data_IF_560175858344
#
_entry.id   IF_560175858344
#
_cell.length_a   1.000
_cell.length_b   1.000
_cell.length_c   1.000
_cell.angle_alpha   90.00
_cell.angle_beta   90.00
_cell.angle_gamma   90.00
#
_symmetry.space_group_name_H-M   'P 1'
#
loop_
_entity.id
_entity.type
_entity.pdbx_description
1 polymer ?
#
# COMPACT_ATOMS: atom_id res chain seq x y z
N UNK A 1 -12.94 8.95 35.79
CA UNK A 1 -13.11 8.12 34.41
C UNK A 1 -11.70 8.49 33.62
N UNK A 2 -12.00 10.02 33.54
CA UNK A 2 -10.82 10.16 32.49
C UNK A 2 -9.22 10.17 32.59
N UNK A 3 -8.85 10.08 34.09
CA UNK A 3 -7.97 9.93 35.01
C UNK A 3 -6.97 8.64 34.58
N UNK A 4 -8.07 7.37 34.85
CA UNK A 4 -8.37 6.02 34.83
C UNK A 4 -7.61 5.33 33.23
N UNK A 5 -8.48 6.45 32.44
CA UNK A 5 -8.10 5.94 30.52
C UNK A 5 -6.72 6.68 30.31
N UNK A 6 -6.21 7.79 30.77
CA UNK A 6 -5.54 8.25 30.58
C UNK A 6 -3.79 7.32 31.26
N UNK A 7 -4.00 6.86 32.45
CA UNK A 7 -3.27 5.83 32.83
C UNK A 7 -3.16 4.56 31.59
N UNK A 8 -4.05 4.58 31.30
CA UNK A 8 -4.21 3.11 30.66
C UNK A 8 -3.19 3.05 28.98
N UNK A 9 -3.41 4.11 28.94
CA UNK A 9 -2.77 5.01 27.87
C UNK A 9 -1.39 4.65 28.17
N UNK A 10 -0.62 4.97 29.01
CA UNK A 10 0.77 5.09 29.55
C UNK A 10 1.14 3.46 29.67
N UNK A 11 0.81 2.72 29.95
CA UNK A 11 0.82 1.74 30.43
C UNK A 11 1.89 0.72 29.00
N UNK A 12 2.79 0.60 29.97
CA UNK A 12 3.90 -0.87 28.61
C UNK A 12 3.42 -1.27 27.89
N UNK A 13 2.24 -1.74 28.28
CA UNK A 13 1.33 -2.54 27.54
C UNK A 13 0.65 -2.66 26.62
N UNK A 14 -0.16 -1.33 26.63
CA UNK A 14 -0.84 -0.80 25.88
C UNK A 14 -0.84 -1.46 24.44
N UNK A 15 0.78 -0.59 23.80
CA UNK A 15 1.51 -0.66 22.38
C UNK A 15 0.92 -2.00 22.07
N UNK A 16 1.39 -2.90 23.06
CA UNK A 16 1.56 -4.52 22.50
C UNK A 16 0.05 -5.04 22.61
N UNK A 17 -1.05 -4.77 23.37
CA UNK A 17 -2.37 -4.81 23.18
C UNK A 17 -3.00 -4.15 22.16
N UNK A 18 -2.19 -2.91 21.51
CA UNK A 18 -3.31 -2.65 20.55
C UNK A 18 -2.61 -3.05 18.87
N UNK A 19 -1.24 -3.90 19.07
CA UNK A 19 -1.12 -4.53 17.32
C UNK A 19 -1.58 -6.10 17.78
N UNK A 20 -1.84 -6.88 19.29
CA UNK A 20 -2.51 -8.16 18.79
C UNK A 20 -3.75 -7.81 18.50
N UNK A 21 -4.63 -6.62 18.96
CA UNK A 21 -5.82 -6.22 18.35
C UNK A 21 -5.74 -6.20 16.63
N UNK A 22 -4.74 -5.38 16.29
CA UNK A 22 -4.65 -5.58 15.26
C UNK A 22 -4.29 -6.45 14.18
N UNK A 23 -3.87 -7.70 14.75
CA UNK A 23 -3.19 -9.02 14.69
C UNK A 23 -4.93 -9.92 14.35
N UNK A 24 -5.40 -9.67 15.55
CA UNK A 24 -6.62 -10.45 15.05
C UNK A 24 -7.49 -9.30 14.40
N UNK A 25 -7.59 -8.26 14.55
CA UNK A 25 -8.65 -7.73 13.44
C UNK A 25 -8.14 -8.30 11.70
N UNK A 26 -6.93 -8.11 11.41
CA UNK A 26 -6.73 -7.98 9.85
C UNK A 26 -6.79 -9.64 9.74
N UNK A 27 -6.62 -10.75 10.69
CA UNK A 27 -6.18 -12.06 10.40
C UNK A 27 -7.86 -12.61 10.40
N UNK A 28 -9.36 -11.71 11.05
CA UNK A 28 -10.56 -12.20 11.20
C UNK A 28 -10.91 -11.26 9.30
N UNK A 29 -10.28 -10.22 8.99
CA UNK A 29 -10.78 -9.67 7.62
C UNK A 29 -10.39 -10.44 6.73
N UNK A 30 -8.97 -11.19 6.99
CA UNK A 30 -9.14 -12.33 5.67
C UNK A 30 -9.78 -13.70 5.60
N UNK A 31 -10.50 -13.65 6.46
CA UNK A 31 -11.76 -14.87 7.02
C UNK A 31 -13.00 -14.50 6.36
N UNK A 32 -12.92 -12.93 6.36
CA UNK A 32 -14.36 -12.67 6.18
C UNK A 32 -14.12 -12.21 4.63
N UNK A 33 -13.13 -11.96 3.49
CA UNK A 33 -13.14 -11.42 2.58
C UNK A 33 -13.11 -12.26 1.53
N UNK A 34 -13.89 -12.23 0.21
CA UNK A 34 -14.02 -13.21 -0.95
C UNK A 34 -13.28 -13.08 -1.39
N UNK A 35 -12.83 -14.52 -2.00
CA UNK A 35 -11.60 -14.79 -3.44
C UNK A 35 -12.42 -14.06 -4.52
N UNK A 36 -10.97 -13.78 -5.49
CA UNK A 36 -11.56 -12.93 -6.82
C UNK A 36 -10.64 -13.24 -7.68
N UNK A 37 -11.04 -13.49 -8.68
CA UNK A 37 -10.14 -13.81 -10.26
C UNK A 37 -8.88 -14.49 -10.05
N UNK A 38 -7.75 -13.72 -9.88
CA UNK A 38 -6.66 -14.42 -9.85
C UNK A 38 -6.22 -15.38 -9.06
N UNK A 39 -7.23 -14.69 -7.89
CA UNK A 39 -7.29 -15.97 -6.38
C UNK A 39 -7.76 -17.25 -6.87
N UNK A 40 -8.53 -17.42 -8.01
CA UNK A 40 -8.27 -19.42 -7.84
C UNK A 40 -7.77 -19.44 -9.02
N UNK A 41 -7.23 -18.50 -9.63
CA UNK A 41 -5.61 -19.41 -10.35
C UNK A 41 -4.78 -19.40 -10.04
N UNK A 42 -4.49 -18.71 -8.70
CA UNK A 42 -3.20 -19.26 -8.09
C UNK A 42 -3.69 -20.55 -7.13
N UNK A 43 -5.04 -20.37 -6.85
CA UNK A 43 -5.68 -21.69 -6.03
C UNK A 43 -5.95 -22.67 -6.87
N UNK A 44 -5.94 -23.14 -8.10
CA UNK A 44 -6.03 -24.22 -8.60
C UNK A 44 -5.08 -24.47 -9.74
N UNK A 45 -5.37 -25.71 -11.21
CA UNK A 45 -4.67 -26.36 -11.68
C UNK A 45 -3.22 -25.83 -11.74
N UNK A 46 -3.56 -24.16 -12.43
CA UNK A 46 -2.36 -23.71 -13.10
C UNK A 46 -1.51 -23.12 -12.01
N UNK A 47 -1.56 -22.57 -10.82
CA UNK A 47 -1.38 -22.31 -9.77
C UNK A 47 -0.15 -23.50 -9.22
N UNK A 48 -0.69 -24.94 -9.36
CA UNK A 48 -0.06 -25.94 -8.90
C UNK A 48 0.70 -26.42 -9.86
N UNK A 49 0.45 -25.94 -11.25
CA UNK A 49 1.46 -26.51 -11.93
C UNK A 49 2.92 -25.46 -12.09
N UNK A 50 2.48 -24.28 -11.92
CA UNK A 50 3.34 -23.19 -12.02
C UNK A 50 5.01 -23.65 -10.67
N UNK A 51 3.94 -24.00 -9.65
CA UNK A 51 4.71 -24.22 -8.43
C UNK A 51 5.63 -25.53 -8.81
N UNK A 52 5.15 -26.39 -9.63
CA UNK A 52 6.40 -27.52 -9.59
C UNK A 52 7.08 -27.16 -11.40
N UNK A 53 7.15 -26.09 -11.98
CA UNK A 53 7.95 -25.38 -13.03
C UNK A 53 8.36 -24.22 -12.73
N UNK A 54 8.74 -24.10 -11.20
CA UNK A 54 9.98 -22.80 -11.05
C UNK A 54 8.93 -21.55 -11.64
N UNK A 55 7.85 -21.39 -10.91
CA UNK A 55 7.25 -20.04 -12.03
C UNK A 55 6.90 -19.81 -13.66
N UNK A 56 7.42 -21.33 -14.16
CA UNK A 56 8.06 -20.55 -16.11
C UNK A 56 6.45 -21.76 -16.31
N UNK A 57 5.95 -21.13 -17.31
CA UNK A 57 5.32 -21.66 -18.38
C UNK A 57 4.51 -20.66 -19.62
N UNK A 58 4.23 -21.53 -20.65
CA UNK A 58 4.01 -20.87 -21.77
C UNK A 58 3.03 -19.29 -21.79
N UNK A 59 3.53 -18.19 -22.41
CA UNK A 59 3.22 -17.17 -21.92
C UNK A 59 1.70 -17.26 -22.71
N UNK A 60 1.19 -17.82 -24.05
CA UNK A 60 -0.19 -17.81 -24.64
C UNK A 60 -1.49 -18.21 -23.02
N UNK A 61 -1.19 -19.17 -22.54
CA UNK A 61 -1.84 -19.74 -20.96
C UNK A 61 -2.05 -18.84 -19.37
N UNK A 62 0.01 -18.78 -19.01
CA UNK A 62 -0.54 -18.19 -18.13
C UNK A 62 0.28 -16.55 -17.89
N UNK A 63 0.97 -16.33 -19.02
CA UNK A 63 0.99 -14.59 -19.63
C UNK A 63 1.71 -13.74 -18.49
N UNK A 64 1.02 -13.14 -17.40
CA UNK A 64 2.11 -12.31 -16.20
C UNK A 64 2.06 -13.18 -15.81
N UNK A 65 1.62 -14.53 -15.21
CA UNK A 65 2.29 -15.34 -13.87
C UNK A 65 3.07 -15.98 -14.14
N UNK A 66 3.48 -15.97 -15.36
CA UNK A 66 5.11 -16.48 -15.92
C UNK A 66 6.35 -15.24 -15.54
N UNK A 67 6.52 -15.74 -14.11
CA UNK A 67 7.29 -14.53 -13.65
C UNK A 67 8.51 -14.83 -12.64
N UNK A 68 9.04 -13.71 -12.51
CA UNK A 68 10.18 -14.32 -11.26
C UNK A 68 9.97 -14.33 -9.73
N UNK A 69 8.34 -13.97 -8.90
CA UNK A 69 7.57 -13.74 -7.79
C UNK A 69 7.85 -14.44 -7.41
N UNK A 70 8.45 -15.10 -7.29
CA UNK A 70 9.03 -16.72 -6.34
C UNK A 70 7.92 -17.05 -5.35
N UNK A 71 8.45 -15.31 -4.07
CA UNK A 71 7.72 -15.33 -2.91
C UNK A 71 6.48 -15.24 -2.97
N UNK A 72 5.59 -14.05 -4.02
CA UNK A 72 4.60 -13.40 -4.21
C UNK A 72 3.72 -14.83 -4.25
N UNK A 73 3.99 -15.43 -5.65
CA UNK A 73 3.68 -16.18 -6.26
C UNK A 73 3.32 -17.53 -5.39
N UNK A 74 4.35 -17.99 -4.56
CA UNK A 74 4.23 -19.06 -3.55
C UNK A 74 3.48 -18.29 -2.54
N UNK A 75 3.21 -17.70 -1.54
CA UNK A 75 2.23 -17.27 -0.30
C UNK A 75 1.34 -16.99 -1.18
N UNK A 76 1.09 -16.70 -2.16
CA UNK A 76 -1.00 -16.38 -3.18
C UNK A 76 -1.09 -18.12 -2.97
N UNK A 77 -0.18 -18.82 -3.55
CA UNK A 77 -0.97 -20.13 -4.12
C UNK A 77 -1.15 -20.78 -2.22
N UNK A 78 0.08 -21.11 -1.58
CA UNK A 78 -0.14 -21.05 0.14
C UNK A 78 -1.50 -20.65 0.84
N UNK A 79 -2.04 -19.19 0.52
CA UNK A 79 -3.30 -18.34 1.45
C UNK A 79 -4.52 -18.77 0.75
N UNK A 80 -4.25 -19.38 -0.86
CA UNK A 80 -5.32 -19.95 -1.26
C UNK A 80 -5.78 -21.26 -0.80
N UNK A 81 -4.76 -22.22 -0.58
CA UNK A 81 -5.23 -23.35 0.14
C UNK A 81 -4.89 -23.43 1.20
N UNK A 82 -5.12 -22.62 2.81
CA UNK A 82 -4.96 -22.63 3.80
C UNK A 82 -5.39 -21.40 4.20
N UNK A 83 -6.84 -21.76 4.68
CA UNK A 83 -7.42 -20.11 5.25
C UNK A 83 -6.65 -20.24 6.53
N UNK A 84 -6.47 -20.90 7.63
CA UNK A 84 -5.62 -20.41 8.94
C UNK A 84 -4.21 -19.76 8.43
N UNK A 85 -3.36 -20.07 7.50
CA UNK A 85 -2.37 -19.59 6.88
C UNK A 85 -2.56 -18.60 6.50
N UNK A 86 -3.17 -17.93 5.49
CA UNK A 86 -3.96 -16.52 4.82
C UNK A 86 -4.26 -15.75 6.08
N UNK A 87 -5.49 -16.55 7.12
CA UNK A 87 -5.77 -15.25 8.11
C UNK A 87 -4.14 -14.79 8.77
N UNK A 88 -3.30 -16.02 9.42
CA UNK A 88 -2.08 -15.71 9.94
C UNK A 88 -1.05 -14.61 9.02
N UNK A 89 -1.55 -14.65 8.05
CA UNK A 89 -0.37 -14.14 7.10
C UNK A 89 -1.01 -12.89 6.82
N UNK A 90 -1.76 -12.42 6.62
CA UNK A 90 -2.55 -11.20 6.92
C UNK A 90 -2.70 -10.29 8.13
N UNK A 91 -2.89 -11.04 9.41
CA UNK A 91 -2.45 -10.70 10.42
C UNK A 91 -0.84 -9.94 10.53
N UNK A 92 -0.03 -11.09 10.26
CA UNK A 92 1.41 -10.74 10.55
C UNK A 92 1.43 -9.66 10.17
N UNK A 93 1.21 -9.73 8.85
CA UNK A 93 2.23 -8.48 7.65
C UNK A 93 1.52 -7.31 7.87
N UNK A 94 0.21 -7.36 8.06
CA UNK A 94 -0.50 -6.02 8.32
C UNK A 94 -0.16 -5.38 9.70
N UNK A 95 0.25 -6.33 10.68
CA UNK A 95 0.44 -5.64 12.33
C UNK A 95 2.17 -5.66 11.91
N UNK A 96 2.75 -6.27 11.21
CA UNK A 96 4.43 -5.31 10.89
C UNK A 96 4.13 -4.57 10.05
N UNK A 97 3.47 -4.20 9.05
CA UNK A 97 3.53 -2.79 8.43
C UNK A 97 3.46 -1.39 9.67
N UNK A 98 2.29 -1.94 10.37
CA UNK A 98 1.60 -0.72 11.18
C UNK A 98 2.53 -0.51 12.42
N UNK A 99 3.38 -1.24 12.94
CA UNK A 99 4.42 -1.53 13.73
C UNK A 99 5.78 -0.82 13.28
N UNK A 100 6.08 -1.31 12.14
CA UNK A 100 7.39 -0.48 11.26
C UNK A 100 7.26 1.12 11.47
N UNK A 101 5.74 1.29 10.74
CA UNK A 101 5.32 2.63 10.77
C UNK A 101 5.03 3.62 11.94
N UNK A 102 4.77 3.12 12.99
CA UNK A 102 5.32 3.54 14.45
C UNK A 102 6.46 3.42 15.27
N UNK A 103 7.14 2.83 15.08
CA UNK A 103 8.77 2.99 15.16
C UNK A 103 9.14 4.01 14.15
N UNK A 104 9.08 4.14 12.90
CA UNK A 104 10.03 4.85 12.10
C UNK A 104 9.03 6.53 12.56
N UNK A 105 7.79 6.51 12.71
CA UNK A 105 7.19 7.88 13.64
C UNK A 105 7.96 7.95 14.33
N UNK A 106 8.50 7.64 15.48
CA UNK A 106 8.77 8.24 16.57
C UNK A 106 8.45 7.55 18.11
N UNK A 107 7.37 6.65 17.72
CA UNK A 107 6.42 5.39 19.28
C UNK A 107 5.70 6.18 19.96
N UNK A 108 5.64 7.64 19.42
CA UNK A 108 4.57 8.24 20.60
C UNK A 108 2.86 7.58 20.39
N UNK A 109 2.18 8.06 21.23
CA UNK A 109 0.82 7.73 21.28
C UNK A 109 -0.29 7.94 19.85
N UNK A 110 0.32 9.15 19.34
CA UNK A 110 -0.33 9.42 18.42
C UNK A 110 0.06 9.05 17.12
N UNK A 111 1.71 8.78 17.00
CA UNK A 111 2.30 8.10 16.00
C UNK A 111 1.56 6.48 16.04
N UNK A 112 0.88 5.73 17.20
CA UNK A 112 0.53 4.38 16.79
C UNK A 112 -1.07 4.89 16.40
N UNK A 113 -1.62 5.41 16.83
CA UNK A 113 -3.20 5.66 16.52
C UNK A 113 -3.03 6.10 14.46
N UNK A 114 -1.98 6.55 14.65
CA UNK A 114 -2.47 7.20 13.17
C UNK A 114 -1.59 6.25 12.77
N UNK A 115 -1.00 4.86 12.89
CA UNK A 115 -0.30 3.94 12.56
C UNK A 115 -1.99 2.97 11.89
N UNK A 116 -2.77 2.79 12.87
CA UNK A 116 -4.12 2.28 13.52
C UNK A 116 -4.65 2.85 12.17
N UNK A 117 -4.71 3.94 11.57
CA UNK A 117 -5.72 4.57 11.02
C UNK A 117 -5.18 4.37 9.82
N UNK A 118 -3.81 4.19 9.42
CA UNK A 118 -3.84 3.56 7.92
C UNK A 118 -4.39 2.94 6.66
N UNK A 119 -5.21 1.73 7.22
CA UNK A 119 -5.59 1.05 6.43
C UNK A 119 -7.39 1.45 6.03
N UNK A 120 -7.51 2.58 7.47
CA UNK A 120 -8.69 3.39 7.00
C UNK A 120 -8.63 4.58 6.22
N UNK A 121 -7.66 4.80 5.87
CA UNK A 121 -7.60 6.41 5.03
C UNK A 121 -6.79 6.01 3.59
N UNK A 122 -7.37 5.08 3.30
CA UNK A 122 -7.00 4.26 1.88
C UNK A 122 -8.07 4.59 1.14
N UNK A 123 -7.42 5.06 -0.42
CA UNK A 123 -8.54 5.58 -1.70
C UNK A 123 -9.38 4.18 -2.00
N UNK A 124 -10.68 4.03 -2.98
CA UNK A 124 -11.29 2.89 -3.06
C UNK A 124 -10.88 2.05 -3.90
N UNK A 125 -9.43 2.42 -4.90
CA UNK A 125 -8.72 2.01 -6.01
C UNK A 125 -7.67 1.00 -4.60
N UNK A 126 -6.92 1.10 -3.77
CA UNK A 126 -6.70 0.98 -3.10
C UNK A 126 -6.85 -0.50 -1.96
N UNK A 127 -8.06 0.21 -1.50
CA UNK A 127 -9.15 -0.81 -0.41
C UNK A 127 -9.56 -2.26 -1.26
N UNK A 128 -10.09 -1.88 -2.76
CA UNK A 128 -10.41 -2.86 -4.03
C UNK A 128 -8.71 -3.92 -4.58
N UNK A 129 -7.28 -3.05 -4.68
CA UNK A 129 -6.64 -3.75 -5.39
C UNK A 129 -5.91 -3.99 -4.44
N UNK A 130 -5.54 -3.89 -2.73
CA UNK A 130 -4.74 -4.34 -1.95
C UNK A 130 -5.48 -5.15 -0.32
N UNK A 131 -6.29 -3.90 -0.29
CA UNK A 131 -6.97 -4.76 1.17
C UNK A 131 -8.32 -5.45 0.91
N UNK A 132 -8.95 -5.50 0.31
CA UNK A 132 -9.75 -6.87 0.12
C UNK A 132 -9.55 -7.84 -1.07
N UNK A 133 -8.87 -7.80 -1.79
CA UNK A 133 -8.04 -8.78 -2.58
C UNK A 133 -6.69 -9.88 -2.35
N UNK A 134 -6.64 -10.82 -2.35
CA UNK A 134 -5.35 -11.65 -2.02
C UNK A 134 -4.56 -11.28 -2.62
N UNK A 135 -4.43 -11.74 -3.69
CA UNK A 135 -2.78 -11.37 -4.44
C UNK A 135 -2.60 -9.81 -4.65
N UNK A 136 -3.77 -8.98 -4.73
CA UNK A 136 -2.83 -7.24 -4.02
C UNK A 136 -2.46 -7.55 -2.86
N UNK A 137 -2.95 -8.11 -1.81
CA UNK A 137 -2.11 -7.66 -0.51
C UNK A 137 -0.81 -8.79 -0.07
N UNK A 138 -0.93 -9.96 -1.10
CA UNK A 138 0.39 -10.91 -1.08
C UNK A 138 1.47 -9.84 -1.74
N UNK A 139 1.54 -9.37 -2.83
CA UNK A 139 2.51 -8.92 -3.07
C UNK A 139 2.88 -7.41 -2.98
N UNK A 140 1.82 -6.52 -2.60
CA UNK A 140 2.17 -5.32 -1.77
C UNK A 140 2.46 -4.83 -0.69
N UNK A 141 1.76 -6.22 0.71
CA UNK A 141 2.05 -5.49 1.95
C UNK A 141 2.90 -6.10 2.64
N UNK A 142 3.51 -7.30 2.42
CA UNK A 142 4.46 -8.19 3.23
C UNK A 142 5.50 -7.71 2.63
N UNK A 143 6.04 -7.31 0.90
CA UNK A 143 7.36 -6.65 1.12
C UNK A 143 7.78 -5.49 1.49
N UNK A 144 6.50 -4.44 1.27
CA UNK A 144 6.83 -3.70 2.21
C UNK A 144 7.05 -3.51 3.36
N UNK A 145 6.23 -4.15 4.51
CA UNK A 145 6.51 -4.43 5.84
C UNK A 145 7.48 -5.24 5.81
N UNK A 146 8.16 -5.64 4.90
CA UNK A 146 9.93 -6.16 5.33
C UNK A 146 10.91 -4.79 4.94
N UNK A 147 10.86 -4.10 3.81
CA UNK A 147 11.18 -2.84 3.71
C UNK A 147 11.64 -2.02 4.77
N UNK A 148 9.83 -1.24 5.44
CA UNK A 148 10.14 -0.97 6.26
C UNK A 148 10.87 -1.23 8.24
N UNK A 149 10.79 -2.75 8.32
CA UNK A 149 11.46 -3.47 9.09
C UNK A 149 12.87 -3.74 9.04
N UNK A 150 13.92 -2.72 7.67
CA UNK A 150 14.79 -2.72 7.50
C UNK A 150 15.17 -1.34 7.59
N UNK A 151 14.40 -0.41 7.78
CA UNK A 151 14.45 0.83 8.03
C UNK A 151 14.25 1.33 9.33
N UNK A 152 13.49 0.03 10.21
CA UNK A 152 13.87 0.23 11.43
C UNK A 152 14.83 -0.46 12.07
N UNK A 153 15.49 -1.21 11.38
CA UNK A 153 16.80 -1.64 11.48
C UNK A 153 18.04 -0.89 11.68
N UNK A 154 17.43 0.18 10.48
CA UNK A 154 18.63 1.27 10.38
C UNK A 154 18.78 2.39 11.44
N UNK A 155 17.52 2.71 11.60
CA UNK A 155 17.54 3.61 12.83
C UNK A 155 17.53 3.09 14.23
N UNK A 156 17.63 2.03 14.65
CA UNK A 156 18.16 1.52 15.71
C UNK A 156 19.52 1.13 15.65
N UNK A 157 20.13 1.12 14.79
CA UNK A 157 21.69 1.13 14.55
C UNK A 157 23.00 1.66 14.67
N UNK A 158 21.64 3.15 14.47
CA UNK A 158 22.03 4.62 14.54
C UNK A 158 22.68 4.64 15.98
N UNK A 159 21.59 4.18 16.62
CA UNK A 159 21.68 4.63 18.83
C UNK A 159 22.86 3.53 19.39
N UNK A 160 22.68 2.18 18.86
CA UNK A 160 23.12 1.16 18.90
C UNK A 160 24.55 0.23 18.01
N UNK A 161 25.27 -0.36 18.94
CA UNK A 161 25.67 -1.55 18.18
C UNK A 161 24.99 -2.92 18.09
N UNK A 162 24.78 -3.15 16.77
CA UNK A 162 24.02 -4.55 16.23
C UNK A 162 25.10 -5.96 16.23
N UNK A 163 24.36 -6.52 16.85
CA UNK A 163 25.38 -7.83 17.13
C UNK A 163 25.40 -8.71 15.39
N UNK A 164 25.98 -9.49 14.45
CA UNK A 164 26.34 -10.02 13.13
C UNK A 164 24.93 -10.38 13.23
N UNK A 165 24.04 -10.80 14.00
CA UNK A 165 22.90 -11.68 13.29
C UNK A 165 22.16 -11.03 12.62
N UNK A 166 22.11 -9.24 12.93
CA UNK A 166 21.51 -7.92 11.90
C UNK A 166 22.01 -8.07 10.46
N UNK A 167 22.89 -8.57 10.13
CA UNK A 167 23.56 -8.13 8.93
C UNK A 167 22.74 -9.40 8.19
N UNK A 168 23.13 -10.54 8.85
CA UNK A 168 22.37 -11.93 8.36
C UNK A 168 20.80 -11.61 8.07
N UNK A 169 19.89 -10.85 9.10
CA UNK A 169 18.49 -10.58 8.91
C UNK A 169 18.23 -9.39 7.83
N UNK A 170 19.19 -8.74 7.56
CA UNK A 170 18.91 -7.32 6.84
C UNK A 170 19.24 -8.07 5.06
N UNK A 171 20.40 -9.08 5.33
CA UNK A 171 20.54 -9.88 4.13
C UNK A 171 18.72 -10.54 3.78
N UNK A 172 18.51 -11.79 4.67
CA UNK A 172 17.52 -12.48 4.18
C UNK A 172 15.94 -11.83 4.06
N UNK A 173 16.13 -9.81 4.24
CA UNK A 173 14.97 -8.77 4.63
C UNK A 173 15.11 -8.49 3.06
N UNK A 174 16.28 -7.76 2.65
CA UNK A 174 16.97 -6.92 1.50
C UNK A 174 16.59 -8.84 0.01
N UNK A 175 16.51 -9.26 0.05
CA UNK A 175 16.65 -10.97 -0.74
C UNK A 175 14.91 -11.50 -0.82
N UNK A 176 14.10 -11.16 0.32
CA UNK A 176 12.72 -11.58 0.76
C UNK A 176 11.93 -10.89 -0.07
N UNK A 177 12.18 -9.26 0.20
CA UNK A 177 10.81 -8.28 0.42
C UNK A 177 11.22 -7.78 -1.67
N UNK A 178 12.58 -8.79 -2.15
CA UNK A 178 12.89 -8.72 -3.96
C UNK A 178 12.19 -9.99 -4.60
N UNK A 179 11.42 -10.48 -4.20
CA UNK A 179 11.01 -11.26 -4.94
C UNK A 179 9.38 -11.48 -5.09
N UNK A 180 8.57 -10.29 -4.43
CA UNK A 180 7.36 -9.82 -4.70
C UNK A 180 6.94 -8.93 -5.91
N UNK A 181 7.56 -7.99 -6.15
CA UNK A 181 7.10 -7.38 -7.52
C UNK A 181 8.49 -6.81 -7.91
N UNK A 182 8.25 -6.37 -9.15
CA UNK A 182 9.75 -6.09 -9.98
C UNK A 182 9.42 -4.48 -9.06
N UNK A 183 8.41 -3.53 -9.44
CA UNK A 183 9.15 -1.87 -8.80
C UNK A 183 9.40 -1.81 -7.63
N UNK A 184 9.30 -2.82 -6.66
CA UNK A 184 9.38 -3.00 -5.72
C UNK A 184 11.12 -3.67 -5.45
N UNK A 185 11.56 -4.73 -6.17
CA UNK A 185 12.76 -4.84 -6.51
C UNK A 185 14.16 -4.38 -6.79
N UNK A 186 13.07 -3.20 -7.88
CA UNK A 186 14.37 -2.09 -8.18
C UNK A 186 14.24 -0.93 -7.14
N UNK A 187 13.23 -0.37 -6.72
CA UNK A 187 13.06 0.16 -5.36
C UNK A 187 13.94 0.12 -4.59
N UNK A 188 14.08 -1.23 -3.68
CA UNK A 188 14.72 -1.48 -2.86
C UNK A 188 16.19 -1.43 -3.32
N UNK A 189 16.81 -1.76 -4.37
CA UNK A 189 17.97 -1.74 -4.68
C UNK A 189 18.27 -0.10 -4.37
N UNK A 190 17.60 0.95 -5.21
CA UNK A 190 17.81 2.08 -4.98
C UNK A 190 17.33 2.90 -3.34
N UNK A 191 16.79 2.39 -2.51
CA UNK A 191 17.09 2.77 -1.52
C UNK A 191 17.82 2.08 -0.58
N UNK A 192 18.80 1.08 -0.76
CA UNK A 192 19.73 0.99 -0.29
C UNK A 192 20.93 1.55 -0.37
N UNK A 193 21.03 1.59 -1.69
CA UNK A 193 21.91 2.64 -2.37
C UNK A 193 22.01 4.41 -1.66
N UNK A 194 21.08 5.00 -1.04
CA UNK A 194 20.17 5.85 -0.54
C UNK A 194 21.15 5.66 0.95
N UNK A 195 20.97 4.85 1.80
CA UNK A 195 21.29 4.66 2.77
C UNK A 195 22.53 4.59 3.15
N UNK A 196 23.04 3.74 2.03
CA UNK A 196 24.58 3.70 1.83
C UNK A 196 25.49 5.22 1.63
N UNK A 197 24.68 5.44 1.06
CA UNK A 197 25.52 7.56 0.61
C UNK A 197 24.77 7.99 1.68
N UNK A 198 24.13 8.05 2.59
CA UNK A 198 23.77 8.34 3.28
C UNK A 198 24.81 8.76 4.88
N UNK A 199 24.75 7.07 5.24
CA UNK A 199 25.89 6.88 6.07
C UNK A 199 27.63 7.04 5.19
N UNK A 200 27.65 7.03 4.27
CA UNK A 200 29.29 7.01 3.38
C UNK A 200 29.95 6.04 4.25
N UNK A 201 31.12 6.74 4.91
CA UNK A 201 32.26 6.47 6.17
C UNK A 201 31.75 5.53 7.46
N UNK A 202 30.85 5.52 7.74
CA UNK A 202 30.11 5.00 8.87
C UNK A 202 28.76 3.84 8.51
N UNK A 203 29.31 3.38 7.30
CA UNK A 203 28.51 2.31 6.73
C UNK A 203 28.51 0.58 7.48
N UNK A 204 27.37 0.42 8.07
CA UNK A 204 27.87 -0.62 8.66
C UNK A 204 27.45 -1.97 8.03
N UNK A 205 28.16 -3.46 8.55
CA UNK A 205 28.04 -4.53 8.06
C UNK A 205 26.38 -4.84 7.46
N UNK A 206 25.54 -4.71 8.52
CA UNK A 206 23.85 -4.83 8.01
C UNK A 206 23.62 -3.69 6.89
N UNK A 207 23.84 -2.76 6.15
CA UNK A 207 23.86 -1.90 5.11
C UNK A 207 24.47 -2.77 4.06
N UNK A 208 25.74 -3.29 4.05
CA UNK A 208 26.34 -3.98 3.00
C UNK A 208 25.19 -5.28 2.72
N UNK A 209 25.03 -5.84 3.82
CA UNK A 209 24.27 -7.13 3.44
C UNK A 209 22.72 -7.33 3.18
N UNK A 210 22.11 -5.80 3.34
CA UNK A 210 20.57 -5.67 2.72
C UNK A 210 21.23 -4.86 1.08
N UNK A 211 22.24 -4.46 0.86
CA UNK A 211 22.14 -3.91 -0.22
C UNK A 211 23.12 -5.86 -1.16
N UNK A 212 23.45 -6.46 -0.50
CA UNK A 212 23.87 -7.63 -1.31
C UNK A 212 22.44 -8.25 -1.38
N UNK A 213 21.51 -8.42 -0.39
CA UNK A 213 19.92 -9.03 -0.54
C UNK A 213 19.27 -8.50 -1.53
N UNK A 214 19.46 -7.20 -2.04
CA UNK A 214 18.41 -6.55 -3.13
C UNK A 214 18.93 -6.91 -3.97
N UNK A 215 20.45 -7.01 -4.36
CA UNK A 215 20.82 -7.27 -5.65
C UNK A 215 20.45 -8.75 -6.17
N UNK A 216 20.72 -9.66 -5.00
CA UNK A 216 20.61 -11.18 -5.49
C UNK A 216 19.57 -11.20 -5.62
N UNK A 217 18.00 -10.86 -5.16
CA UNK A 217 16.97 -10.61 -5.17
C UNK A 217 16.62 -10.17 -6.72
N UNK A 218 17.35 -9.09 -7.12
CA UNK A 218 17.06 -8.26 -8.43
C UNK A 218 18.14 -9.67 -9.70
N UNK A 219 18.97 -10.25 -9.43
CA UNK A 219 19.10 -11.45 -9.81
C UNK A 219 18.50 -12.53 -10.10
N UNK A 220 17.72 -13.03 -9.55
CA UNK A 220 17.03 -14.05 -9.32
C UNK A 220 15.35 -13.64 -10.10
N UNK A 221 15.11 -12.76 -9.49
CA UNK A 221 13.82 -12.12 -10.28
C UNK A 221 14.21 -12.06 -11.92
N UNK A 222 15.08 -10.86 -12.26
CA UNK A 222 14.86 -11.04 -13.54
C UNK A 222 15.93 -11.99 -14.75
N UNK A 223 16.42 -13.17 -13.66
CA UNK A 223 17.00 -13.89 -14.66
C UNK A 223 15.99 -15.13 -15.43
N UNK A 224 14.86 -14.66 -14.10
CA UNK A 224 12.99 -15.65 -14.65
C UNK A 224 13.31 -16.11 -16.50
N UNK A 225 12.76 -16.74 -16.92
CA UNK A 225 12.45 -16.93 -18.55
C UNK A 225 11.79 -16.36 -19.19
N UNK A 226 10.76 -16.45 -18.13
CA UNK A 226 9.38 -15.52 -18.27
C UNK A 226 9.35 -14.06 -18.56
N UNK A 227 10.67 -13.53 -18.53
CA UNK A 227 11.08 -12.17 -18.64
C UNK A 227 11.63 -11.76 -20.29
N UNK A 228 12.03 -13.16 -20.79
CA UNK A 228 12.61 -12.95 -21.80
C UNK A 228 11.63 -13.48 -23.00
N UNK A 229 10.64 -14.08 -22.76
CA UNK A 229 9.55 -14.38 -23.83
C UNK A 229 8.51 -12.78 -23.61
N UNK A 230 8.01 -13.12 -25.31
CA UNK A 230 7.11 -11.91 -25.63
C UNK A 230 6.12 -12.15 -25.00
N UNK A 231 4.61 -11.13 -24.29
CA UNK A 231 4.21 -10.84 -23.41
C UNK A 231 2.95 -9.99 -23.79
N UNK A 232 1.94 -10.21 -24.36
CA UNK A 232 0.81 -9.11 -23.83
C UNK A 232 1.21 -8.38 -23.06
N UNK A 233 1.17 -8.85 -21.94
CA UNK A 233 1.21 -8.31 -20.33
C UNK A 233 2.30 -7.54 -20.04
N UNK A 234 2.98 -7.41 -20.69
CA UNK A 234 4.80 -6.65 -20.36
C UNK A 234 4.92 -5.77 -20.92
N UNK A 235 4.33 -4.65 -21.45
CA UNK A 235 4.28 -3.23 -21.97
C UNK A 235 4.97 -2.05 -21.59
N UNK A 236 6.07 -2.03 -21.66
CA UNK A 236 7.27 -0.89 -21.79
C UNK A 236 6.99 0.44 -22.48
N UNK A 237 7.37 2.06 -22.40
CA UNK A 237 7.16 2.99 -23.13
C UNK A 237 8.35 3.72 -22.80
N UNK A 238 8.70 4.61 -23.30
CA UNK A 238 9.67 5.26 -23.19
C UNK A 238 9.25 6.57 -24.17
N UNK A 239 8.38 7.09 -25.34
CA UNK A 239 7.43 7.65 -25.58
C UNK A 239 6.85 8.65 -24.76
N UNK A 240 7.58 10.09 -24.41
CA UNK A 240 7.03 10.95 -23.54
C UNK A 240 5.43 11.70 -23.50
N UNK A 241 5.15 11.15 -24.72
CA UNK A 241 3.62 11.46 -25.28
C UNK A 241 2.82 10.71 -24.90
N UNK A 242 3.26 9.47 -24.89
CA UNK A 242 2.08 8.33 -24.62
C UNK A 242 2.54 8.73 -23.01
N UNK A 243 3.61 8.07 -22.25
CA UNK A 243 3.84 8.80 -20.61
C UNK A 243 3.29 10.21 -19.72
N UNK A 244 3.09 10.89 -20.76
CA UNK A 244 2.11 11.72 -19.99
C UNK A 244 0.69 11.78 -20.56
N UNK A 245 0.30 11.22 -21.34
CA UNK A 245 -1.25 10.95 -21.87
C UNK A 245 -1.35 10.02 -20.51
N UNK A 246 -0.49 8.95 -20.11
CA UNK A 246 -1.18 8.00 -19.22
C UNK A 246 -1.23 8.66 -17.98
N UNK A 247 -0.44 9.54 -17.16
CA UNK A 247 0.05 10.02 -16.29
C UNK A 247 -1.10 11.18 -16.04
N UNK A 248 -1.68 11.81 -17.17
CA UNK A 248 -2.25 12.58 -17.11
C UNK A 248 -3.55 12.24 -17.16
N UNK A 249 -4.14 11.26 -17.75
CA UNK A 249 -5.35 10.82 -17.79
C UNK A 249 -5.92 9.75 -16.80
N UNK A 250 -4.37 9.37 -16.39
CA UNK A 250 -4.81 8.25 -15.03
C UNK A 250 -4.25 8.01 -13.59
N UNK A 251 -3.16 8.24 -13.95
CA UNK A 251 -2.26 7.29 -12.84
C UNK A 251 -1.98 8.01 -11.72
N UNK A 252 -1.91 9.98 -12.13
CA UNK A 252 -1.98 11.17 -11.22
C UNK A 252 -3.12 11.08 -10.17
N UNK A 253 -4.51 10.93 -11.08
CA UNK A 253 -5.33 10.70 -9.54
C UNK A 253 -5.17 9.40 -8.79
N UNK A 254 -4.58 8.33 -8.86
CA UNK A 254 -4.57 7.25 -8.04
C UNK A 254 -3.67 7.95 -7.00
N UNK A 255 -2.78 8.39 -7.40
CA UNK A 255 -1.50 8.74 -6.98
C UNK A 255 -1.37 10.03 -5.73
N UNK A 256 -2.42 11.15 -6.27
CA UNK A 256 -2.89 12.21 -5.48
C UNK A 256 -3.81 12.50 -5.48
N UNK A 257 -4.92 12.75 -6.36
CA UNK A 257 -5.68 13.21 -6.78
C UNK A 257 -7.06 12.89 -5.50
N UNK A 258 -7.14 11.22 -5.74
CA UNK A 258 -8.18 10.28 -4.66
C UNK A 258 -7.57 10.16 -3.40
N UNK A 259 -6.24 10.99 -3.00
CA UNK A 259 -5.86 10.37 -1.74
C UNK A 259 -6.25 11.61 -0.66
N UNK A 260 -7.62 11.99 -1.04
CA UNK A 260 -7.86 13.48 -0.16
C UNK A 260 -7.58 13.39 1.18
N UNK A 261 -8.04 12.17 2.07
CA UNK A 261 -7.70 12.18 3.62
C UNK A 261 -6.31 12.58 4.03
N UNK A 262 -5.32 12.00 3.26
CA UNK A 262 -3.74 12.34 3.13
C UNK A 262 -3.65 13.41 3.12
N UNK A 263 -3.84 14.01 1.99
CA UNK A 263 -3.76 15.50 1.64
C UNK A 263 -4.25 16.74 2.29
N UNK A 264 -5.75 16.30 3.12
CA UNK A 264 -5.94 16.97 3.96
C UNK A 264 -5.18 16.97 5.28
N UNK A 265 -4.77 15.83 5.55
CA UNK A 265 -3.65 15.46 6.98
C UNK A 265 -2.45 16.32 6.60
N UNK A 266 -1.54 16.24 5.52
CA UNK A 266 -0.51 16.93 5.31
C UNK A 266 -0.86 18.42 5.15
N UNK A 267 -1.61 19.08 4.67
CA UNK A 267 -2.21 20.06 4.46
C UNK A 267 -2.47 20.74 5.87
N UNK A 268 -3.41 20.62 6.18
CA UNK A 268 -4.13 20.75 7.58
C UNK A 268 -2.25 20.88 9.26
N UNK A 269 -1.35 19.64 8.97
CA UNK A 269 -0.55 19.70 9.58
C UNK A 269 0.50 21.22 9.29
N UNK A 270 0.75 21.05 7.79
CA UNK A 270 1.72 22.34 7.50
C UNK A 270 0.82 23.65 8.28
N UNK A 271 -0.38 23.76 7.56
CA UNK A 271 -1.19 25.46 7.98
C UNK A 271 -0.92 25.54 9.48
N UNK A 272 -0.97 24.49 10.27
CA UNK A 272 -0.53 24.69 11.55
C UNK A 272 0.71 24.44 12.15
N UNK A 273 1.91 23.92 11.37
CA UNK A 273 3.33 24.15 11.50
C UNK A 273 3.46 25.67 11.32
N UNK A 274 3.39 26.10 10.24
CA UNK A 274 3.06 27.21 9.67
C UNK A 274 3.12 28.40 10.86
N UNK A 275 1.40 28.52 11.18
CA UNK A 275 0.90 29.32 12.33
C UNK A 275 1.68 29.28 13.51
N UNK A 276 2.16 28.08 13.62
CA UNK A 276 2.76 27.79 14.88
C UNK A 276 4.78 28.23 14.82
N UNK A 277 4.97 28.63 13.38
CA UNK A 277 6.31 28.65 13.19
C UNK A 277 6.94 30.39 13.42
N UNK A 278 8.16 30.80 13.81
CA UNK A 278 8.50 32.05 13.92
C UNK A 278 9.17 32.64 12.66
N UNK A 279 8.23 32.04 11.37
CA UNK A 279 8.83 32.74 10.27
C UNK A 279 8.43 34.21 10.08
N UNK A 280 8.47 34.99 8.97
CA UNK A 280 8.41 36.41 8.74
C UNK A 280 6.91 36.30 8.18
N UNK A 281 6.04 37.62 8.50
CA UNK A 281 4.81 37.62 8.39
C UNK A 281 4.35 37.20 6.91
N UNK A 282 5.52 37.76 5.58
CA UNK A 282 5.00 37.21 4.77
C UNK A 282 5.29 35.74 4.07
N UNK A 283 5.93 34.79 5.23
CA UNK A 283 6.62 33.55 4.90
C UNK A 283 5.57 32.84 5.40
N UNK A 284 5.05 33.15 6.15
CA UNK A 284 3.39 32.61 7.22
C UNK A 284 2.59 33.08 6.37
N UNK A 285 1.96 33.63 5.83
CA UNK A 285 0.94 34.38 5.08
C UNK A 285 1.02 33.41 3.51
N UNK A 286 2.03 33.42 2.52
CA UNK A 286 2.31 32.81 1.52
C UNK A 286 1.88 31.34 1.56
N UNK A 287 2.71 30.41 2.39
CA UNK A 287 2.33 29.13 2.69
C UNK A 287 1.43 28.96 3.49
N UNK A 288 0.47 29.40 3.89
CA UNK A 288 -0.69 29.53 4.67
C UNK A 288 -1.31 29.48 3.29
N UNK A 289 -1.97 30.96 2.42
CA UNK A 289 -2.57 30.79 1.47
C UNK A 289 -2.26 29.72 0.32
N UNK A 290 -0.71 29.42 0.35
CA UNK A 290 -0.93 28.06 -0.59
C UNK A 290 -1.31 26.31 -0.18
N UNK A 291 -0.97 26.39 0.76
CA UNK A 291 -1.90 25.35 1.55
C UNK A 291 -3.64 25.35 1.84
N UNK A 292 -3.98 25.82 2.04
CA UNK A 292 -5.27 26.46 2.11
C UNK A 292 -6.21 26.69 0.39
N UNK A 293 -5.61 26.78 -0.48
CA UNK A 293 -5.74 26.65 -1.64
C UNK A 293 -5.54 25.34 -2.82
N UNK A 294 -4.60 24.48 -1.94
CA UNK A 294 -4.30 23.16 -2.15
C UNK A 294 -5.88 22.80 -1.34
N UNK A 295 -6.18 22.60 -0.33
CA UNK A 295 -7.07 21.99 0.12
C UNK A 295 -8.81 22.52 -0.32
N UNK A 296 -8.73 23.81 -0.70
CA UNK A 296 -9.67 23.53 -1.38
C UNK A 296 -10.07 23.50 -2.83
N UNK A 297 -8.90 23.07 -3.83
CA UNK A 297 -8.46 22.72 -4.93
C UNK A 297 -9.06 21.40 -4.81
N UNK A 298 -8.14 19.88 -3.82
CA UNK A 298 -8.67 19.31 -3.85
C UNK A 298 -10.36 18.73 -3.58
N UNK A 299 -10.87 19.77 -2.32
CA UNK A 299 -12.18 19.56 -2.17
C UNK A 299 -12.92 19.23 -3.13
N UNK A 300 -13.30 20.33 -3.93
CA UNK A 300 -13.87 20.85 -5.43
C UNK A 300 -13.46 20.01 -5.88
N UNK A 301 -11.94 19.44 -6.22
CA UNK A 301 -11.94 18.52 -7.49
C UNK A 301 -12.37 16.95 -6.94
N UNK A 302 -12.40 16.69 -6.08
CA UNK A 302 -13.26 15.34 -5.78
C UNK A 302 -14.06 15.27 -5.87
N UNK A 303 -15.19 16.76 -5.45
CA UNK A 303 -16.35 16.87 -5.55
C UNK A 303 -17.41 16.87 -6.77
N UNK A 304 -16.51 17.14 -7.54
CA UNK A 304 -16.91 17.33 -8.95
C UNK A 304 -16.16 15.71 -9.88
N UNK A 305 -15.25 15.42 -9.47
CA UNK A 305 -15.14 13.75 -10.09
C UNK A 305 -15.54 13.11 -9.63
N UNK A 306 -16.09 12.90 -8.46
CA UNK A 306 -17.16 12.13 -7.61
C UNK A 306 -18.72 11.92 -8.48
N UNK A 307 -18.41 12.69 -9.29
CA UNK A 307 -20.24 13.00 -10.27
C UNK A 307 -19.39 11.75 -11.33
N UNK A 308 -18.43 11.69 -11.70
CA UNK A 308 -17.97 10.92 -12.95
C UNK A 308 -18.09 9.37 -12.16
N UNK A 309 -18.38 8.52 -13.48
CA UNK A 309 -18.57 7.67 -12.87
C UNK A 309 -17.09 6.59 -13.32
N UNK A 310 -16.68 5.95 -12.23
CA UNK A 310 -15.22 5.10 -12.51
C UNK A 310 -15.19 3.78 -13.47
N UNK A 311 -14.44 3.40 -13.93
CA UNK A 311 -14.71 1.53 -14.49
C UNK A 311 -14.54 0.66 -13.20
N UNK A 312 -14.42 -0.50 -13.57
CA UNK A 312 -13.79 -1.10 -12.57
C UNK A 312 -12.32 -1.08 -11.98
N UNK A 313 -11.25 -0.87 -13.04
CA UNK A 313 -9.90 -0.59 -12.45
C UNK A 313 -9.70 1.10 -11.80
N UNK A 314 -11.02 1.69 -11.33
CA UNK A 314 -10.94 2.91 -10.70
C UNK A 314 -10.24 3.93 -11.71
N UNK A 315 -10.26 4.07 -12.61
CA UNK A 315 -9.82 4.81 -13.90
C UNK A 315 -11.28 5.17 -14.89
N UNK A 316 -11.07 6.80 -15.40
CA UNK A 316 -12.12 7.12 -15.84
C UNK A 316 -12.15 6.97 -17.16
N UNK A 317 -13.15 6.24 -18.11
CA UNK A 317 -13.51 5.37 -19.40
C UNK A 317 -13.26 6.89 -20.37
N UNK A 318 -13.63 8.13 -20.09
CA UNK A 318 -13.52 9.29 -20.89
C UNK A 318 -13.56 10.30 -19.55
N UNK A 319 -12.46 11.37 -19.55
CA UNK A 319 -12.51 12.80 -18.91
C UNK A 319 -11.97 13.70 -20.22
N UNK A 320 -12.71 14.92 -19.36
CA UNK A 320 -12.24 16.08 -20.26
C UNK A 320 -10.75 16.48 -20.50
N UNK A 321 -10.29 16.98 -21.20
CA UNK A 321 -8.70 17.22 -21.26
C UNK A 321 -8.45 18.51 -20.33
N UNK A 322 -9.01 19.10 -20.71
CA UNK A 322 -8.88 20.56 -19.88
C UNK A 322 -8.86 19.76 -18.12
N UNK A 323 -9.78 19.38 -17.74
CA UNK A 323 -9.85 18.75 -16.46
C UNK A 323 -8.73 17.89 -16.26
N UNK A 324 -8.33 16.87 -17.06
CA UNK A 324 -7.36 15.89 -17.06
C UNK A 324 -5.69 16.95 -16.69
N UNK A 325 -5.84 17.70 -17.83
CA UNK A 325 -4.46 18.35 -17.75
C UNK A 325 -4.62 19.27 -16.59
N UNK A 326 -5.33 20.23 -16.30
CA UNK A 326 -5.42 21.01 -14.62
C UNK A 326 -4.96 20.06 -13.95
N UNK A 327 -5.82 19.15 -13.31
CA UNK A 327 -5.37 18.24 -11.90
C UNK A 327 -4.02 17.77 -12.00
N UNK A 328 -3.22 17.54 -13.32
CA UNK A 328 -2.39 16.82 -13.49
C UNK A 328 -1.23 17.79 -13.02
N UNK A 329 -1.21 19.37 -13.47
CA UNK A 329 -0.37 20.52 -13.44
C UNK A 329 -0.74 20.47 -11.68
N UNK A 330 -1.62 20.69 -11.11
CA UNK A 330 -1.94 21.45 -10.17
C UNK A 330 -1.20 20.00 -8.85
N UNK A 331 -1.83 18.77 -9.30
CA UNK A 331 -0.78 18.04 -8.56
C UNK A 331 0.92 17.80 -8.45
N UNK A 332 1.05 18.15 -9.41
CA UNK A 332 2.74 18.42 -9.27
C UNK A 332 3.03 19.82 -9.02
N UNK A 333 2.72 20.33 -9.33
CA UNK A 333 2.49 21.73 -8.20
C UNK A 333 2.50 21.31 -6.26
N UNK A 334 1.71 20.80 -6.02
CA UNK A 334 1.86 20.37 -5.03
C UNK A 334 2.95 19.07 -4.78
N UNK A 335 3.50 18.24 -5.52
CA UNK A 335 4.63 17.16 -4.73
C UNK A 335 5.79 18.27 -4.64
N UNK A 336 5.74 19.33 -5.48
CA UNK A 336 7.01 20.44 -5.20
C UNK A 336 6.71 21.26 -4.18
N UNK A 337 5.65 21.50 -3.43
CA UNK A 337 5.15 22.07 -2.44
C UNK A 337 5.32 21.90 -1.14
N UNK A 338 4.91 20.10 -1.03
CA UNK A 338 5.13 19.11 0.13
C UNK A 338 6.81 18.91 -0.34
N UNK A 339 7.77 19.43 -0.90
CA UNK A 339 8.90 19.07 -1.11
C UNK A 339 9.68 20.36 -0.44
N UNK A 340 9.13 21.26 -0.60
CA UNK A 340 9.62 22.89 -0.48
C UNK A 340 9.40 22.81 1.46
N UNK A 341 8.13 22.57 1.51
CA UNK A 341 7.68 22.31 3.05
C UNK A 341 8.29 21.20 3.93
N UNK A 342 9.04 20.09 3.43
CA UNK A 342 9.90 19.19 3.77
C UNK A 342 11.32 20.26 3.75
N UNK A 343 12.07 20.66 2.86
CA UNK A 343 12.70 21.95 3.23
C UNK A 343 13.04 22.61 4.25
N UNK A 344 11.69 23.32 4.20
CA UNK A 344 11.52 24.25 5.27
C UNK A 344 11.20 23.72 6.95
N UNK A 345 10.94 22.53 6.84
CA UNK A 345 10.72 22.35 8.74
C UNK A 345 11.58 21.19 9.04
N UNK A 346 11.81 20.38 7.95
CA UNK A 346 12.52 19.35 7.91
C UNK A 346 13.93 18.94 7.52
N UNK A 347 14.69 19.92 6.85
CA UNK A 347 15.97 20.57 6.32
C UNK A 347 16.87 19.41 6.59
N UNK A 348 17.39 19.16 7.91
CA UNK A 348 18.50 17.76 8.31
C UNK A 348 18.10 16.84 8.99
N UNK A 349 16.27 16.61 8.76
CA UNK A 349 15.54 15.28 8.94
C UNK A 349 15.95 14.13 7.72
N UNK A 350 17.25 13.65 7.68
CA UNK A 350 17.22 12.44 6.92
C UNK A 350 16.17 11.28 6.23
N UNK A 351 14.88 11.07 7.29
CA UNK A 351 14.28 10.05 7.11
C UNK A 351 13.41 10.68 6.17
N UNK A 352 12.82 11.98 6.07
CA UNK A 352 11.47 12.83 5.26
C UNK A 352 12.16 13.06 4.19
N UNK A 353 13.60 13.58 3.56
CA UNK A 353 14.13 13.35 2.67
C UNK A 353 14.12 12.02 2.05
N UNK A 354 14.09 10.67 2.80
CA UNK A 354 14.42 9.68 2.07
C UNK A 354 12.80 9.01 1.47
N UNK A 355 11.32 9.25 2.82
CA UNK A 355 10.07 9.40 2.09
C UNK A 355 9.75 9.59 1.07
N UNK A 356 10.26 11.22 0.70
CA UNK A 356 10.42 12.13 -0.44
C UNK A 356 10.96 10.95 -1.81
N UNK A 357 11.96 11.13 -1.44
CA UNK A 357 12.45 10.46 -2.46
C UNK A 357 12.18 8.82 -2.63
N UNK A 358 12.31 8.57 -2.31
CA UNK A 358 11.19 7.20 -2.33
C UNK A 358 9.88 6.63 -3.05
N UNK A 359 8.75 7.91 -2.60
CA UNK A 359 8.38 8.37 -3.29
C UNK A 359 7.92 8.19 -4.87
N UNK A 360 8.82 8.97 -5.36
CA UNK A 360 9.62 9.57 -6.53
C UNK A 360 10.15 7.97 -7.62
N UNK A 361 10.87 7.55 -6.52
CA UNK A 361 11.76 6.51 -7.35
C UNK A 361 10.09 5.76 -7.79
N UNK A 362 9.59 4.77 -6.62
CA UNK A 362 8.75 4.15 -7.20
C UNK A 362 7.77 4.25 -8.09
N UNK A 363 7.00 5.53 -8.11
CA UNK A 363 6.19 6.24 -8.90
C UNK A 363 6.86 6.11 -9.82
N UNK A 364 7.93 7.01 -10.24
CA UNK A 364 8.71 7.07 -11.72
C UNK A 364 8.87 5.85 -12.74
N UNK A 365 9.00 4.88 -11.61
CA UNK A 365 9.47 3.11 -12.38
C UNK A 365 8.47 3.06 -13.13
N UNK A 366 7.07 3.56 -12.45
CA UNK A 366 5.30 2.97 -13.26
C UNK A 366 5.15 4.09 -14.49
N UNK A 367 5.99 5.13 -14.62
CA UNK A 367 5.14 5.87 -15.53
C UNK A 367 6.43 4.97 -16.99
N UNK A 368 7.06 4.53 -16.63
CA UNK A 368 7.43 3.45 -18.23
C UNK A 368 6.59 2.22 -18.00
N UNK A 369 5.76 1.85 -17.24
CA UNK A 369 4.74 0.99 -17.84
C UNK A 369 3.58 1.00 -18.63
N UNK A 370 3.26 0.32 -19.83
CA UNK A 370 2.38 0.61 -20.73
C UNK A 370 1.53 -0.45 -20.58
N UNK A 371 1.67 -1.66 -19.90
CA UNK A 371 0.78 -2.68 -20.08
C UNK A 371 1.14 -3.73 -18.69
N UNK A 372 0.34 -4.11 -18.43
CA UNK A 372 -1.01 -3.75 -17.27
C UNK A 372 -0.78 -1.67 -16.75
N UNK A 373 -1.51 -0.77 -16.83
CA UNK A 373 -1.74 0.25 -15.95
C UNK A 373 -2.60 -0.25 -15.11
N UNK A 374 -2.21 -0.01 -13.85
CA UNK A 374 -3.14 -0.28 -12.74
C UNK A 374 -2.77 0.31 -11.51
N UNK A 375 -3.86 0.59 -10.79
CA UNK A 375 -3.32 1.94 -9.35
C UNK A 375 -2.62 0.96 -8.24
N UNK A 376 -2.67 -0.63 -8.13
CA UNK A 376 -1.75 -1.25 -7.12
C UNK A 376 -0.52 -1.08 -6.98
N UNK A 377 0.13 -0.52 -8.23
CA UNK A 377 1.84 -0.57 -8.16
C UNK A 377 1.86 0.80 -7.10
N UNK A 378 1.35 1.75 -7.43
CA UNK A 378 0.90 3.32 -6.37
C UNK A 378 0.89 2.82 -4.99
N UNK A 379 0.57 1.88 -4.75
CA UNK A 379 0.05 1.48 -2.94
C UNK A 379 1.89 1.56 -2.10
N UNK A 380 2.39 1.17 -2.95
CA UNK A 380 4.03 1.35 -2.07
C UNK A 380 4.19 2.83 -2.03
N UNK A 381 4.39 3.57 -3.16
CA UNK A 381 4.25 5.03 -3.15
C UNK A 381 3.48 5.74 -1.72
N UNK A 382 2.32 5.32 -1.84
CA UNK A 382 1.18 5.70 -0.79
C UNK A 382 1.87 5.36 0.40
N UNK A 383 2.49 4.58 0.70
CA UNK A 383 3.13 3.85 2.24
C UNK A 383 4.08 5.28 2.64
N UNK A 384 4.79 5.69 1.84
CA UNK A 384 6.06 6.51 2.02
C UNK A 384 5.44 8.09 2.62
N UNK A 385 4.53 8.73 1.61
CA UNK A 385 3.67 9.66 1.75
C UNK A 385 3.05 9.59 3.06
N UNK A 386 2.23 8.63 3.53
CA UNK A 386 1.64 7.93 4.80
C UNK A 386 2.56 8.53 5.86
N UNK A 387 3.80 7.85 6.05
CA UNK A 387 5.02 8.12 6.73
C UNK A 387 5.41 9.45 6.49
N UNK A 388 5.26 10.33 5.87
CA UNK A 388 5.70 12.28 5.83
C UNK A 388 4.35 12.75 6.56
N UNK A 389 3.10 11.93 5.96
CA UNK A 389 1.73 12.67 6.62
C UNK A 389 1.92 12.59 7.50
N UNK A 390 2.60 11.15 8.39
CA UNK A 390 2.35 10.98 10.19
C UNK A 390 3.61 11.99 10.82
N UNK A 391 4.58 12.09 10.12
CA UNK A 391 5.65 13.24 10.76
C UNK A 391 4.86 14.45 10.92
N UNK A 392 4.31 15.37 10.04
CA UNK A 392 3.63 16.35 10.07
C UNK A 392 2.62 16.43 10.91
N UNK A 393 1.80 15.50 11.09
CA UNK A 393 0.58 15.44 12.00
C UNK A 393 0.88 15.48 13.42
N UNK A 394 1.94 14.56 13.29
CA UNK A 394 2.47 14.48 15.08
C UNK A 394 3.42 15.93 15.83
N UNK A 395 4.23 16.52 14.57
CA UNK A 395 4.91 17.79 15.02
C UNK A 395 3.38 18.87 15.33
N UNK A 396 2.84 18.90 13.80
CA UNK A 396 1.61 20.00 13.78
C UNK A 396 0.53 19.97 15.43
N UNK A 397 0.31 18.71 15.92
CA UNK A 397 -0.32 18.34 17.19
C UNK A 397 0.08 17.39 18.33
N UNK A 398 1.07 17.41 18.41
CA UNK A 398 1.99 17.09 19.54
C UNK A 398 1.38 17.10 20.85
N UNK A 399 0.75 18.64 20.84
CA UNK A 399 0.34 19.27 22.43
C UNK A 399 -1.10 19.22 22.64
N UNK A 400 -1.97 18.56 21.01
CA UNK A 400 -3.24 18.64 21.17
C UNK A 400 -4.26 17.50 21.61
N UNK A 401 -4.09 17.23 23.05
CA UNK A 401 -4.37 15.77 23.42
C UNK A 401 -5.88 15.01 22.48
N UNK A 402 -6.85 16.23 22.09
CA UNK A 402 -8.25 15.93 21.61
C UNK A 402 -8.29 15.38 19.98
N UNK A 403 -6.69 15.62 19.63
CA UNK A 403 -6.63 14.89 18.14
C UNK A 403 -6.55 13.01 18.26
N UNK A 404 -5.72 12.99 19.64
CA UNK A 404 -5.87 11.31 19.82
C UNK A 404 -6.90 10.57 20.02
N UNK A 405 -7.92 11.49 20.81
CA UNK A 405 -9.29 11.09 20.78
C UNK A 405 -10.53 10.82 19.40
N UNK A 406 -10.29 11.60 18.55
CA UNK A 406 -10.97 11.59 17.49
C UNK A 406 -10.02 10.70 16.69
N UNK A 407 -9.01 10.34 16.09
CA UNK A 407 -8.31 9.36 15.84
C UNK A 407 -8.37 7.84 16.30
N UNK A 408 -8.62 7.86 17.63
CA UNK A 408 -9.49 6.50 18.65
C UNK A 408 -10.53 6.37 17.93
N UNK A 409 -11.39 7.14 17.89
CA UNK A 409 -13.08 7.16 17.72
C UNK A 409 -12.98 6.72 16.11
N UNK A 410 -12.19 7.35 15.10
CA UNK A 410 -12.47 7.28 13.42
C UNK A 410 -12.44 5.68 13.45
N UNK A 411 -10.63 5.06 14.32
CA UNK A 411 -10.53 3.56 13.61
C UNK A 411 -10.99 2.83 14.31
N UNK A 412 -11.86 3.11 15.66
CA UNK A 412 -13.09 1.98 15.99
C UNK A 412 -14.15 2.02 15.21
N UNK A 413 -14.78 3.03 14.94
CA UNK A 413 -15.92 3.20 13.99
C UNK A 413 -15.77 2.66 12.62
N UNK A 414 -14.45 3.04 11.90
CA UNK A 414 -14.64 2.71 10.78
C UNK A 414 -13.73 1.41 11.09
N UNK A 415 -12.69 0.79 11.84
CA UNK A 415 -13.00 -0.97 11.99
C UNK A 415 -13.94 -1.86 11.98
N UNK A 416 -14.84 -1.31 12.41
CA UNK A 416 -16.47 -1.89 13.05
C UNK A 416 -17.48 -1.98 11.58
N UNK A 417 -17.12 -0.60 10.93
CA UNK A 417 -17.74 -0.62 9.57
C UNK A 417 -17.13 -1.48 8.72
N UNK A 418 -15.82 -1.25 8.30
CA UNK A 418 -15.26 -2.22 7.48
C UNK A 418 -15.44 -4.33 7.43
N UNK A 419 -15.40 -4.12 9.07
CA UNK A 419 -15.64 -5.81 9.31
C UNK A 419 -17.09 -6.00 9.04
N UNK A 420 -18.60 -4.73 9.32
CA UNK A 420 -19.78 -5.39 9.30
C UNK A 420 -19.92 -5.38 7.34
N UNK A 421 -19.23 -4.75 6.57
CA UNK A 421 -19.29 -4.90 5.43
C UNK A 421 -18.69 -5.97 4.43
N UNK A 422 -18.14 -6.55 5.36
CA UNK A 422 -16.96 -8.16 4.81
C UNK A 422 -17.99 -8.97 5.28
N UNK A 423 -18.25 -8.65 6.38
CA UNK A 423 -19.38 -9.92 6.80
C UNK A 423 -20.69 -9.96 6.18
N UNK A 424 -21.43 -8.79 6.20
CA UNK A 424 -22.60 -8.86 5.00
C UNK A 424 -22.64 -9.25 3.19
N UNK A 425 -21.02 -8.59 3.11
CA UNK A 425 -21.16 -9.38 1.75
C UNK A 425 -20.23 -10.86 1.64
N UNK A 426 -19.72 -11.74 2.74
CA UNK A 426 -19.72 -12.67 2.76
C UNK A 426 -21.38 -13.90 2.99
N UNK A 427 -21.99 -13.51 3.88
CA UNK A 427 -23.35 -13.85 3.72
C UNK A 427 -24.02 -14.08 2.44
N UNK A 428 -23.77 -12.47 1.72
CA UNK A 428 -24.66 -12.17 0.31
C UNK A 428 -23.84 -13.43 -0.87
N UNK A 429 -22.47 -13.48 -0.44
CA UNK A 429 -21.93 -14.58 -1.66
C UNK A 429 -22.11 -15.87 -1.19
N UNK A 430 -22.34 -16.17 -0.20
CA UNK A 430 -22.58 -17.98 0.55
C UNK A 430 -24.13 -17.60 -0.24
N UNK A 431 -24.89 -17.47 -0.02
CA UNK A 431 -26.16 -17.59 -0.86
C UNK A 431 -26.00 -17.71 -2.05
N UNK A 432 -25.28 -16.87 -2.76
CA UNK A 432 -25.44 -17.21 -4.33
C UNK A 432 -24.77 -17.88 -5.32
N UNK A 433 -23.08 -18.22 -4.49
CA UNK A 433 -22.42 -19.64 -4.94
C UNK A 433 -23.12 -20.63 -4.33
N UNK A 434 -23.93 -20.70 -3.78
CA UNK A 434 -24.82 -22.16 -3.32
C UNK A 434 -25.69 -22.85 -4.28
N UNK A 435 -26.01 -21.79 -5.31
CA UNK A 435 -26.85 -22.42 -6.48
C UNK A 435 -26.04 -23.38 -6.85
N UNK A 436 -26.77 -24.67 -6.92
CA UNK A 436 -26.45 -25.67 -7.82
C UNK A 436 -26.51 -25.31 -9.01
N UNK A 437 -27.56 -24.30 -9.87
CA UNK A 437 -27.05 -24.10 -11.09
C UNK A 437 -25.50 -23.57 -11.34
N UNK A 438 -25.56 -22.74 -10.50
CA UNK A 438 -23.73 -22.17 -10.39
C UNK A 438 -23.11 -22.89 -9.81
N UNK A 439 -23.10 -23.61 -8.95
CA UNK A 439 -21.42 -24.42 -8.98
C UNK A 439 -21.30 -25.54 -9.54
N UNK A 440 -22.21 -26.08 -10.41
CA UNK A 440 -22.47 -26.99 -11.32
C UNK A 440 -22.09 -26.29 -12.37
N UNK A 441 -21.20 -25.43 -13.09
CA UNK A 441 -21.31 -24.27 -14.01
C UNK A 441 -22.25 -24.29 -15.35
N UNK A 442 -23.43 -24.52 -14.20
CA UNK A 442 -24.84 -24.30 -15.30
C UNK A 442 -25.49 -22.64 -15.60
N UNK A 443 -24.68 -21.96 -15.09
CA UNK A 443 -25.65 -20.68 -14.71
C UNK A 443 -24.43 -19.14 -14.39
N UNK A 444 -24.46 -18.38 -14.69
CA UNK A 444 -23.46 -17.57 -13.81
C UNK A 444 -24.13 -17.13 -13.23
N UNK A 445 -23.58 -16.28 -12.27
CA UNK A 445 -24.18 -15.07 -11.26
C UNK A 445 -24.75 -13.94 -11.58
N UNK A 446 -25.81 -13.57 -10.97
CA UNK A 446 -27.12 -12.54 -11.41
C UNK A 446 -27.06 -11.36 -10.64
N UNK A 447 -26.44 -11.34 -9.49
CA UNK A 447 -26.16 -10.35 -8.67
C UNK A 447 -25.14 -10.25 -7.76
N UNK A 448 -24.52 -8.68 -7.34
CA UNK A 448 -23.70 -8.24 -6.72
C UNK A 448 -23.58 -8.20 -5.33
N UNK A 449 -22.88 -8.37 -4.41
CA UNK A 449 -22.92 -8.26 -3.12
C UNK A 449 -23.15 -6.90 -2.89
N UNK A 450 -23.76 -6.63 -1.45
CA UNK A 450 -23.87 -5.33 -1.03
C UNK A 450 -22.84 -4.17 -1.22
N UNK A 451 -21.50 -4.32 -0.89
CA UNK A 451 -20.39 -3.59 -0.79
C UNK A 451 -19.44 -4.06 -1.50
N UNK A 452 -19.70 -3.86 -2.89
CA UNK A 452 -18.63 -4.27 -3.94
C UNK A 452 -17.08 -3.96 -4.03
N UNK A 453 -17.20 -2.44 -3.30
CA UNK A 453 -15.51 -1.74 -3.54
C UNK A 453 -14.75 -2.95 -2.89
N UNK A 454 -15.00 -3.84 -1.52
CA UNK A 454 -15.24 -5.18 -1.05
C UNK A 454 -14.40 -6.06 -1.78
N UNK A 455 -14.90 -6.49 -2.90
CA UNK A 455 -14.47 -7.74 -3.60
C UNK A 455 -13.65 -7.21 -5.00
N UNK A 456 -12.61 -7.48 -5.35
CA UNK A 456 -12.05 -7.30 -6.24
C UNK A 456 -12.85 -7.69 -7.53
N UNK A 457 -12.63 -5.99 -8.44
CA UNK A 457 -12.80 -5.54 -9.88
C UNK A 457 -14.42 -5.35 -9.49
N UNK A 458 -14.40 -4.94 -8.15
CA UNK A 458 -16.00 -4.42 -7.75
C UNK A 458 -17.23 -5.70 -7.72
N UNK A 459 -16.72 -6.66 -7.72
CA UNK A 459 -17.53 -8.11 -7.60
C UNK A 459 -18.11 -8.15 -9.12
N UNK A 460 -17.14 -8.23 -10.09
CA UNK A 460 -17.81 -8.27 -11.85
C UNK A 460 -18.09 -10.08 -11.30
N UNK A 461 -19.13 -9.98 -12.18
CA UNK A 461 -20.07 -11.57 -11.65
C UNK A 461 -19.23 -12.57 -12.46
N UNK A 462 -18.36 -12.53 -13.19
CA UNK A 462 -17.69 -13.31 -14.11
C UNK A 462 -16.59 -13.84 -13.34
N UNK A 463 -16.27 -13.07 -12.01
CA UNK A 463 -14.62 -13.40 -11.80
C UNK A 463 -14.66 -14.05 -10.62
N UNK A 464 -15.83 -15.10 -9.81
CA UNK A 464 -16.36 -15.82 -9.09
C UNK A 464 -16.09 -17.49 -10.25
N UNK A 465 -15.24 -18.25 -9.45
CA UNK A 465 -15.04 -19.98 -9.88
C UNK A 465 -16.32 -21.00 -9.36
N UNK A 466 -16.91 -21.34 -10.15
CA UNK A 466 -17.80 -22.32 -9.98
C UNK A 466 -17.39 -24.33 -9.22
N UNK A 467 -16.03 -24.22 -9.76
CA UNK A 467 -15.05 -25.45 -9.56
C UNK A 467 -14.70 -24.86 -7.94
N UNK A 468 -14.32 -24.04 -7.39
CA UNK A 468 -13.82 -23.64 -6.40
C UNK A 468 -14.99 -23.60 -5.36
N UNK A 469 -16.19 -23.08 -5.54
CA UNK A 469 -17.32 -23.00 -4.55
C UNK A 469 -17.80 -24.50 -4.38
N UNK A 470 -17.60 -25.21 -5.53
CA UNK A 470 -18.42 -26.63 -5.08
C UNK A 470 -17.36 -27.32 -4.33
N UNK A 471 -16.35 -26.92 -4.57
CA UNK A 471 -14.80 -27.88 -3.18
C UNK A 471 -14.92 -27.17 -2.33
N UNK A 472 -15.12 -26.05 -2.26
CA UNK A 472 -15.13 -25.64 -0.76
C UNK A 472 -16.53 -25.54 -0.09
N UNK A 473 -17.78 -25.97 -0.38
CA UNK A 473 -19.45 -26.24 0.30
C UNK A 473 -19.49 -27.67 0.36
N UNK A 474 -18.36 -28.33 -0.40
CA UNK A 474 -18.54 -30.26 -0.34
C UNK A 474 -17.85 -30.27 0.77
N UNK A 475 -16.74 -29.62 1.40
CA UNK A 475 -16.12 -29.63 2.67
C UNK A 475 -16.56 -29.16 3.42
#
# INVERSE_FOLDING_TARGET
MLKKIGEFFRGKFFAPIMFLVSFLYFGLFRVLMIPSGDDYFWGGEQGAYLIRHMFYGPQAIYGGSSNGRYFGNTLEIFTMHSLPLAALSYGVFWTLLLWAMWRLAGKSITALLLSLAFAFTLQGAFINNVLAWNAGFVNYVPPMALVLSYLVIVDYGQKRVLPWMFALLTLVLGYSAGLFTEALTLGQICLAVLVILYFRKQTKLYHITYLLGTIVSAIVMFSHPGYRGKSTYRGTTFDLKVIWSWFSNVTHFWLITFNIILLAAILLAILTLVLKSDFSRIKKISMSIISAAFLFYYAIANAVLSTIPKNDMYGYNSISLPISVTDTIVSLLLVVFIGYCIFTFYKTDAKMWLYYLMTGIIAGQLLFVSAPVNCRGYFLTYIFMYLIAMRFVIDAFSKVKLINWAIVIAVIVMGASYQSMLYQNRQVNLERVSDPQFYNGKAELTKHVPYRQFVWSNDLLNQQNPTYWKNYLGK
#
